data_IF_669700188263
#
_entry.id   IF_669700188263
#
_cell.length_a   1.000
_cell.length_b   1.000
_cell.length_c   1.000
_cell.angle_alpha   90.00
_cell.angle_beta   90.00
_cell.angle_gamma   90.00
#
_symmetry.space_group_name_H-M   'P 1'
#
loop_
_entity.id
_entity.type
_entity.pdbx_description
1 polymer ?
#
# COMPACT_ATOMS: atom_id res chain seq x y z
N UNK A 1 -4.37 -19.83 10.40
CA UNK A 1 -3.09 -19.82 9.55
C UNK A 1 -2.53 -18.17 9.65
N UNK A 2 -1.08 -18.44 9.61
CA UNK A 2 -0.65 -17.22 9.62
C UNK A 2 0.59 -17.28 8.47
N UNK A 3 0.80 -16.40 7.91
CA UNK A 3 1.62 -16.73 6.57
C UNK A 3 2.16 -15.07 6.97
N UNK A 4 3.98 -14.99 6.75
CA UNK A 4 5.02 -14.05 6.43
C UNK A 4 5.38 -14.37 5.56
N UNK A 5 5.74 -13.01 4.63
CA UNK A 5 6.56 -12.88 3.65
C UNK A 5 7.31 -11.98 3.41
N UNK A 6 8.42 -11.91 3.13
CA UNK A 6 9.53 -10.81 3.23
C UNK A 6 9.85 -10.80 1.56
N UNK A 7 10.13 -9.88 1.23
CA UNK A 7 10.41 -9.43 -0.58
C UNK A 7 11.60 -8.47 -1.25
N UNK A 8 12.79 -8.58 -1.38
CA UNK A 8 12.87 -7.19 -2.14
C UNK A 8 12.88 -6.72 -3.24
N UNK A 9 13.12 -5.72 -3.47
CA UNK A 9 12.61 -5.47 -4.94
C UNK A 9 13.59 -4.44 -5.15
N UNK A 10 14.72 -4.09 -6.23
CA UNK A 10 15.42 -3.54 -6.70
C UNK A 10 14.77 -2.43 -7.20
N UNK A 11 15.09 -1.07 -7.26
CA UNK A 11 14.96 0.14 -8.28
C UNK A 11 15.09 -0.27 -9.79
N UNK A 12 14.50 0.43 -10.42
CA UNK A 12 14.72 0.21 -12.13
C UNK A 12 16.04 1.17 -12.31
N UNK A 13 16.98 0.33 -13.33
CA UNK A 13 17.86 1.14 -13.83
C UNK A 13 18.09 2.44 -14.44
N UNK A 14 16.03 2.62 -14.83
CA UNK A 14 16.00 4.13 -15.07
C UNK A 14 16.28 4.92 -14.56
N UNK A 15 15.97 4.29 -13.02
CA UNK A 15 15.74 5.44 -11.90
C UNK A 15 17.35 5.97 -11.18
N UNK A 16 18.17 5.07 -11.03
CA UNK A 16 19.07 4.47 -10.97
C UNK A 16 20.52 5.55 -11.88
N UNK A 17 20.40 5.59 -12.88
CA UNK A 17 21.29 6.31 -14.08
C UNK A 17 20.88 7.90 -13.56
N UNK A 18 22.01 8.12 -13.58
CA UNK A 18 22.36 9.85 -13.75
C UNK A 18 22.68 10.49 -14.75
N UNK A 19 20.95 10.55 -15.36
CA UNK A 19 20.96 10.75 -16.54
C UNK A 19 19.88 11.76 -16.31
N UNK A 20 19.61 13.25 -16.96
CA UNK A 20 18.88 14.16 -17.00
C UNK A 20 18.30 14.10 -18.31
N UNK A 21 16.69 14.23 -18.08
CA UNK A 21 16.11 14.19 -19.21
C UNK A 21 15.67 15.31 -19.11
N UNK A 22 15.92 16.20 -19.62
CA UNK A 22 15.64 17.79 -20.18
C UNK A 22 15.07 18.11 -21.86
N UNK A 23 14.68 16.79 -22.73
CA UNK A 23 13.43 16.86 -23.69
C UNK A 23 12.57 17.90 -23.61
N UNK A 24 11.94 17.81 -22.18
CA UNK A 24 11.26 19.14 -22.06
C UNK A 24 11.52 20.12 -20.94
N UNK A 25 11.79 21.72 -21.06
CA UNK A 25 13.00 21.97 -21.00
C UNK A 25 11.78 22.26 -19.42
N UNK A 26 10.59 22.74 -19.19
CA UNK A 26 9.24 22.82 -18.18
C UNK A 26 9.21 21.30 -17.72
N UNK A 27 9.55 20.21 -17.79
CA UNK A 27 9.77 18.88 -17.17
C UNK A 27 11.16 18.16 -17.22
N UNK A 28 11.60 18.53 -15.84
CA UNK A 28 13.53 17.94 -16.16
C UNK A 28 13.00 16.56 -15.32
N UNK A 29 13.75 15.49 -15.84
CA UNK A 29 13.49 14.41 -15.15
C UNK A 29 14.90 14.00 -14.79
N UNK A 30 15.50 13.53 -13.26
CA UNK A 30 16.93 13.42 -13.24
C UNK A 30 16.74 11.74 -12.41
N UNK A 31 17.66 10.94 -12.47
CA UNK A 31 17.98 9.36 -11.63
C UNK A 31 18.60 9.58 -10.57
N UNK A 32 18.44 9.08 -9.51
CA UNK A 32 19.35 8.73 -8.62
C UNK A 32 20.27 7.65 -7.89
N UNK A 33 21.22 7.64 -8.50
CA UNK A 33 22.25 6.65 -7.89
C UNK A 33 22.26 5.94 -6.53
N UNK A 34 21.80 5.94 -5.53
CA UNK A 34 21.73 6.20 -4.04
C UNK A 34 20.57 5.54 -3.57
N UNK A 35 19.84 5.29 -4.56
CA UNK A 35 18.44 4.58 -4.34
C UNK A 35 18.91 3.02 -3.85
N UNK A 36 18.11 2.45 -3.01
CA UNK A 36 18.28 1.77 -2.00
C UNK A 36 16.86 0.79 -2.43
N UNK A 37 17.20 -1.02 -2.63
CA UNK A 37 16.13 -1.61 -2.51
C UNK A 37 15.14 -1.86 -1.88
N UNK A 38 14.15 -1.55 -2.15
CA UNK A 38 12.85 -1.63 -1.09
C UNK A 38 12.69 -3.03 -0.67
N UNK A 39 11.96 -3.13 0.61
CA UNK A 39 11.73 -4.28 1.31
C UNK A 39 10.31 -4.35 1.57
N UNK A 40 9.52 -5.28 1.31
CA UNK A 40 8.26 -5.14 1.25
C UNK A 40 7.97 -6.58 2.60
N UNK A 41 7.32 -6.12 3.85
CA UNK A 41 7.04 -7.24 4.74
C UNK A 41 5.17 -7.60 4.23
N UNK A 42 5.02 -8.58 4.19
CA UNK A 42 3.69 -9.10 4.26
C UNK A 42 3.02 -10.14 5.15
N UNK A 43 2.27 -9.84 6.06
CA UNK A 43 1.73 -10.63 7.15
C UNK A 43 0.23 -10.80 6.82
N UNK A 44 -0.27 -12.12 6.79
CA UNK A 44 -1.48 -12.58 6.30
C UNK A 44 -2.29 -13.88 7.49
N UNK A 45 -3.04 -13.07 8.26
CA UNK A 45 -3.66 -14.34 8.64
C UNK A 45 -5.36 -14.74 8.36
N UNK A 46 -5.38 -16.30 8.40
CA UNK A 46 -6.43 -16.46 7.96
C UNK A 46 -7.25 -16.99 9.08
N UNK A 47 -8.12 -17.20 9.20
CA UNK A 47 -8.93 -18.34 10.19
C UNK A 47 -10.28 -18.57 9.18
N UNK A 48 -10.62 -19.97 9.47
CA UNK A 48 -12.27 -20.80 9.17
C UNK A 48 -12.26 -21.46 9.84
N UNK A 49 -13.82 -21.50 10.50
CA UNK A 49 -14.25 -22.36 11.18
C UNK A 49 -15.77 -22.91 10.79
N UNK A 50 -16.22 -24.09 10.99
CA UNK A 50 -17.21 -24.50 10.61
C UNK A 50 -17.80 -25.54 11.72
N UNK A 51 -19.03 -25.19 11.99
CA UNK A 51 -19.90 -26.49 13.03
C UNK A 51 -21.12 -26.97 12.35
N UNK A 52 -21.01 -28.21 11.73
CA UNK A 52 -22.22 -29.03 10.89
C UNK A 52 -22.94 -29.15 11.52
N UNK A 53 -23.59 -29.27 13.38
CA UNK A 53 -24.45 -29.28 13.41
C UNK A 53 -25.25 -28.17 13.92
N UNK A 54 -24.45 -26.92 14.26
CA UNK A 54 -25.55 -25.74 14.21
C UNK A 54 -25.13 -24.69 12.87
N UNK A 55 -24.62 -25.45 11.71
CA UNK A 55 -24.54 -25.03 10.69
C UNK A 55 -23.95 -23.14 10.49
N UNK A 56 -23.21 -23.46 11.48
CA UNK A 56 -22.22 -22.12 11.61
C UNK A 56 -21.02 -22.26 11.15
N UNK A 57 -20.69 -20.78 10.01
CA UNK A 57 -19.35 -20.64 9.95
C UNK A 57 -18.68 -19.43 9.94
N UNK A 58 -17.79 -19.33 10.32
CA UNK A 58 -16.99 -18.19 10.77
C UNK A 58 -15.86 -18.16 10.04
N UNK A 59 -14.99 -17.37 9.34
CA UNK A 59 -14.34 -16.90 8.22
C UNK A 59 -13.54 -15.18 8.28
N UNK A 60 -12.31 -15.07 8.84
CA UNK A 60 -11.77 -13.97 8.56
C UNK A 60 -10.29 -13.86 8.17
N UNK A 61 -10.25 -13.20 7.39
CA UNK A 61 -8.73 -13.10 6.45
C UNK A 61 -8.26 -11.39 7.06
N UNK A 62 -7.28 -11.69 7.59
CA UNK A 62 -6.13 -10.24 7.96
C UNK A 62 -4.96 -10.15 7.15
N UNK A 63 -4.94 -9.16 6.07
CA UNK A 63 -3.50 -8.59 5.47
C UNK A 63 -3.06 -7.55 5.99
N UNK A 64 -1.49 -7.47 6.32
CA UNK A 64 -0.80 -6.62 6.57
C UNK A 64 0.47 -6.06 5.60
N UNK A 65 0.06 -4.65 5.40
CA UNK A 65 1.46 -5.12 4.65
C UNK A 65 1.97 -3.77 4.57
N UNK A 66 3.64 -3.54 4.59
CA UNK A 66 4.37 -2.63 5.02
C UNK A 66 5.56 -2.78 3.97
N UNK A 67 6.11 -1.49 3.09
CA UNK A 67 6.78 -1.04 2.53
C UNK A 67 8.19 -0.33 3.15
N UNK A 68 9.08 -0.86 3.39
CA UNK A 68 10.54 0.16 3.84
C UNK A 68 11.38 0.51 2.54
N UNK A 69 12.22 1.70 2.48
CA UNK A 69 12.45 2.21 1.43
C UNK A 69 11.69 2.23 0.08
N UNK A 70 10.06 2.69 0.25
CA UNK A 70 9.80 2.88 -1.13
C UNK A 70 9.93 3.92 -2.05
N UNK A 71 10.38 3.03 -3.69
CA UNK A 71 10.70 4.45 -4.40
C UNK A 71 9.24 5.22 -5.23
N UNK A 72 9.50 6.48 -4.55
CA UNK A 72 8.23 7.30 -5.02
C UNK A 72 9.80 8.78 -5.57
N UNK A 73 8.66 9.45 -5.94
CA UNK A 73 8.62 10.34 -7.19
C UNK A 73 8.58 11.72 -6.19
N UNK A 74 10.26 12.34 -6.00
CA UNK A 74 10.06 13.86 -5.28
C UNK A 74 9.93 14.86 -6.58
N UNK A 75 9.11 15.67 -6.23
CA UNK A 75 8.63 16.76 -7.54
C UNK A 75 9.04 18.18 -6.85
N UNK A 76 10.40 18.74 -7.66
CA UNK A 76 10.57 19.98 -7.07
C UNK A 76 9.72 21.34 -8.22
N UNK A 77 8.66 22.18 -7.50
CA UNK A 77 8.47 23.30 -8.91
C UNK A 77 9.20 24.10 -8.31
N UNK A 78 9.94 24.88 -9.59
CA UNK A 78 10.60 26.17 -9.04
C UNK A 78 9.85 27.66 -10.11
N UNK A 79 8.77 28.51 -8.89
CA UNK A 79 7.98 29.32 -9.21
C UNK A 79 8.94 30.20 -10.01
N UNK A 80 10.41 30.39 -9.90
CA UNK A 80 10.80 31.35 -10.33
C UNK A 80 10.76 31.19 -11.96
N UNK A 81 10.96 30.26 -12.34
CA UNK A 81 11.61 29.62 -13.63
C UNK A 81 10.49 28.63 -14.19
N UNK A 82 9.14 28.22 -13.54
CA UNK A 82 8.36 27.47 -13.87
C UNK A 82 8.98 25.80 -14.21
N UNK A 83 9.62 25.82 -13.64
CA UNK A 83 10.15 24.09 -13.95
C UNK A 83 9.72 23.41 -13.11
N UNK A 84 9.55 22.19 -13.48
CA UNK A 84 9.20 21.03 -12.76
C UNK A 84 10.70 19.98 -12.57
N UNK A 85 11.03 19.85 -11.58
CA UNK A 85 12.08 18.55 -11.36
C UNK A 85 11.37 17.40 -10.59
N UNK A 86 11.47 16.35 -11.07
CA UNK A 86 11.28 14.95 -10.56
C UNK A 86 13.03 13.90 -10.51
N UNK A 87 12.61 13.57 -9.11
CA UNK A 87 13.93 12.97 -9.05
C UNK A 87 13.05 11.91 -8.24
N UNK A 88 13.70 10.11 -8.30
CA UNK A 88 13.49 9.36 -7.30
C UNK A 88 14.41 9.38 -5.81
N UNK A 89 12.90 9.26 -5.26
CA UNK A 89 14.05 8.88 -3.63
C UNK A 89 13.34 7.62 -2.89
N UNK A 90 14.09 7.33 -2.10
CA UNK A 90 13.26 6.30 -0.87
C UNK A 90 12.39 6.94 0.13
N UNK A 91 11.31 6.41 0.16
CA UNK A 91 10.16 7.09 1.15
C UNK A 91 10.05 5.56 1.95
N UNK A 92 9.75 6.15 3.90
CA UNK A 92 9.40 5.04 4.52
C UNK A 92 8.23 5.71 4.31
N UNK A 93 7.06 5.07 5.61
CA UNK A 93 5.89 4.95 5.67
C UNK A 93 4.58 4.46 5.28
N UNK A 94 5.36 3.90 4.27
CA UNK A 94 3.78 3.21 3.17
C UNK A 94 3.06 1.77 3.89
N UNK A 95 1.89 2.01 4.18
CA UNK A 95 1.54 0.46 4.81
C UNK A 95 0.20 0.20 4.27
N UNK A 96 -0.30 -0.54 4.34
CA UNK A 96 -1.89 -1.29 4.17
C UNK A 96 -2.06 -2.60 5.15
N UNK A 97 -3.46 -1.84 5.56
CA UNK A 97 -4.00 -3.27 6.09
C UNK A 97 -5.64 -3.41 5.40
N UNK A 98 -5.76 -4.94 5.35
CA UNK A 98 -6.70 -4.82 4.84
C UNK A 98 -7.54 -6.48 5.82
N UNK A 99 -9.04 -6.15 6.30
CA UNK A 99 -9.49 -7.10 6.85
C UNK A 99 -10.87 -7.69 6.05
N UNK A 100 -10.99 -9.07 6.19
CA UNK A 100 -12.29 -9.21 5.80
C UNK A 100 -12.83 -10.31 7.39
N UNK A 101 -13.95 -10.22 7.19
CA UNK A 101 -14.82 -10.80 8.50
C UNK A 101 -16.01 -11.32 7.97
N UNK A 102 -16.02 -12.44 8.39
CA UNK A 102 -17.66 -13.21 7.31
C UNK A 102 -18.54 -14.49 8.74
N UNK A 103 -19.75 -14.36 8.49
CA UNK A 103 -20.07 -15.24 8.81
C UNK A 103 -21.63 -15.92 8.53
N UNK A 104 -21.84 -17.04 8.69
CA UNK A 104 -22.61 -17.60 7.99
C UNK A 104 -23.33 -18.48 8.79
N UNK A 105 -24.75 -18.50 9.31
CA UNK A 105 -25.17 -18.92 10.39
C UNK A 105 -26.72 -19.30 10.35
N UNK A 106 -27.10 -20.50 10.56
CA UNK A 106 -28.42 -21.29 10.59
C UNK A 106 -29.51 -20.23 12.09
N UNK A 107 -30.70 -19.41 11.18
CA UNK A 107 -31.80 -18.91 12.34
C UNK A 107 -32.25 -19.69 12.68
N UNK A 108 -32.89 -20.98 12.45
CA UNK A 108 -33.54 -22.07 12.96
C UNK A 108 -33.12 -23.06 13.09
N UNK A 109 -33.72 -24.14 14.23
CA UNK A 109 -33.33 -25.34 14.24
C UNK A 109 -33.99 -26.53 13.00
N UNK A 110 -34.67 -25.97 11.93
CA UNK A 110 -35.40 -26.22 11.00
C UNK A 110 -34.06 -26.44 9.86
N UNK A 111 -33.32 -25.63 10.22
CA UNK A 111 -32.37 -24.90 9.00
C UNK A 111 -32.30 -24.32 7.52
N UNK A 112 -33.67 -23.50 7.67
CA UNK A 112 -34.47 -23.34 6.32
C UNK A 112 -34.07 -21.86 6.40
N UNK A 113 -33.76 -20.84 7.13
CA UNK A 113 -33.31 -20.05 6.87
C UNK A 113 -31.74 -19.29 7.48
N UNK A 114 -30.99 -18.94 6.78
CA UNK A 114 -29.86 -18.80 7.01
C UNK A 114 -29.24 -17.60 6.83
N UNK A 115 -28.66 -16.37 7.80
CA UNK A 115 -27.71 -15.54 7.15
C UNK A 115 -26.54 -16.00 7.34
N UNK A 116 -26.05 -15.01 6.29
CA UNK A 116 -24.77 -14.83 5.49
C UNK A 116 -24.72 -13.34 5.34
N UNK A 117 -23.82 -13.10 6.88
CA UNK A 117 -22.99 -11.20 6.83
C UNK A 117 -21.38 -11.33 6.33
N UNK A 118 -21.20 -10.33 5.41
CA UNK A 118 -19.55 -10.38 4.90
C UNK A 118 -19.06 -9.06 5.32
N UNK A 119 -18.05 -8.85 6.32
CA UNK A 119 -17.41 -7.20 6.46
C UNK A 119 -16.66 -6.41 5.15
N UNK A 120 -15.83 -6.02 5.06
CA UNK A 120 -14.16 -5.95 4.89
C UNK A 120 -14.17 -4.43 5.21
N UNK A 121 -12.92 -4.34 5.60
CA UNK A 121 -12.41 -2.72 5.72
C UNK A 121 -10.90 -2.60 5.32
N UNK A 122 -10.56 -1.74 4.49
CA UNK A 122 -9.35 -1.48 4.20
C UNK A 122 -8.51 0.05 4.15
N UNK A 123 -8.09 -0.15 5.39
CA UNK A 123 -6.79 1.43 5.52
C UNK A 123 -5.40 1.13 5.02
N UNK A 124 -5.29 2.55 4.21
CA UNK A 124 -3.78 2.75 3.60
C UNK A 124 -2.88 3.86 3.69
N UNK A 125 -2.16 3.73 4.46
CA UNK A 125 -1.63 5.03 4.33
C UNK A 125 -0.05 4.96 3.63
N UNK A 126 -0.32 5.98 2.65
CA UNK A 126 0.94 6.52 1.29
C UNK A 126 1.22 7.52 1.59
N UNK A 127 2.85 7.61 1.46
CA UNK A 127 3.36 9.35 1.92
C UNK A 127 3.63 9.52 0.81
N UNK A 128 3.59 10.80 0.42
CA UNK A 128 3.76 11.40 -1.39
C UNK A 128 4.81 12.52 -0.22
N UNK A 129 5.72 12.96 -1.28
CA UNK A 129 6.43 14.04 -0.89
C UNK A 129 6.81 14.90 -2.03
N UNK A 130 6.17 16.04 -2.06
CA UNK A 130 6.28 17.25 -3.18
C UNK A 130 6.65 18.59 -2.03
N UNK A 131 7.54 18.98 -2.72
CA UNK A 131 8.42 20.02 -2.62
C UNK A 131 8.25 21.19 -3.73
N UNK A 132 7.20 22.25 -2.85
CA UNK A 132 6.86 23.63 -3.51
C UNK A 132 7.08 24.43 -2.72
N UNK A 133 8.73 25.08 -2.99
CA UNK A 133 9.69 26.20 -2.23
C UNK A 133 8.97 25.94 -0.34
N UNK A 134 8.80 25.09 0.08
CA UNK A 134 8.38 24.89 1.53
C UNK A 134 8.09 22.97 1.43
N UNK A 135 9.04 22.61 2.35
CA UNK A 135 8.98 20.96 2.18
C UNK A 135 7.58 20.39 3.28
N UNK A 136 6.89 20.27 2.58
CA UNK A 136 5.53 19.75 3.07
C UNK A 136 5.39 17.91 2.64
N UNK A 137 5.20 16.95 3.79
CA UNK A 137 5.16 15.61 3.77
C UNK A 137 3.41 15.87 3.89
N UNK A 138 2.95 15.29 2.74
CA UNK A 138 1.28 14.84 2.82
C UNK A 138 1.47 13.34 2.95
N UNK A 139 0.89 13.08 4.08
CA UNK A 139 -0.14 11.37 4.28
C UNK A 139 -1.07 11.56 3.70
N UNK A 140 -1.60 10.79 2.68
CA UNK A 140 -3.18 10.39 2.58
C UNK A 140 -3.74 9.04 3.25
N UNK A 141 -4.63 9.51 3.86
CA UNK A 141 -4.83 8.36 4.68
C UNK A 141 -6.31 7.98 3.76
N UNK A 142 -6.45 7.07 3.17
CA UNK A 142 -7.70 6.49 2.49
C UNK A 142 -8.73 5.21 3.53
N UNK A 143 -9.72 5.42 3.50
CA UNK A 143 -10.66 4.40 4.64
C UNK A 143 -11.44 3.87 3.30
N UNK A 144 -11.59 3.30 3.11
CA UNK A 144 -13.25 2.38 2.61
C UNK A 144 -13.51 1.34 3.39
N UNK A 145 -14.93 1.41 3.47
CA UNK A 145 -15.62 0.52 4.45
C UNK A 145 -16.90 -0.24 3.33
#
# INVERSE_FOLDING_TARGET
QVTYRGNTSQPSMTNMLEITDDSDPLNIRKGNKNLKPSFSNNLRLFFNTYNAEAQRGIFTHLNFSMTNNSVANLVEYDEATGVTTTTPENIDGNWNVFGMFGINTALDEGKFFTLSSYTNANYSNNVVRICSGRTEILSFDSVQT
#
